data_IF_600594774528
#
_entry.id   IF_600594774528
#
_cell.length_a   1.000
_cell.length_b   1.000
_cell.length_c   1.000
_cell.angle_alpha   90.00
_cell.angle_beta   90.00
_cell.angle_gamma   90.00
#
_symmetry.space_group_name_H-M   'P 1'
#
loop_
_entity.id
_entity.type
_entity.pdbx_description
1 polymer ?
#
# COMPACT_ATOMS: atom_id res chain seq x y z
N UNK A 1 -27.75 -21.65 -21.16
CA UNK A 1 -26.33 -21.78 -20.69
C UNK A 1 -26.26 -20.10 -19.95
N UNK A 2 -26.30 -19.02 -20.71
CA UNK A 2 -25.49 -17.67 -20.21
C UNK A 2 -27.52 -17.38 -19.23
N UNK A 3 -28.22 -17.36 -19.42
CA UNK A 3 -29.60 -16.66 -19.06
C UNK A 3 -29.89 -17.73 -17.61
N UNK A 4 -29.47 -18.58 -17.54
CA UNK A 4 -29.35 -19.75 -16.40
C UNK A 4 -28.07 -19.89 -15.27
N UNK A 5 -26.74 -19.27 -15.90
CA UNK A 5 -25.90 -19.06 -15.08
C UNK A 5 -26.69 -17.19 -14.48
N UNK A 6 -26.87 -16.81 -14.97
CA UNK A 6 -27.24 -15.21 -14.36
C UNK A 6 -28.30 -15.55 -13.18
N UNK A 7 -29.48 -16.74 -13.44
CA UNK A 7 -30.68 -16.48 -12.37
C UNK A 7 -29.92 -17.73 -11.24
N UNK A 8 -28.96 -18.48 -11.53
CA UNK A 8 -28.43 -19.25 -10.71
C UNK A 8 -27.29 -18.52 -9.68
N UNK A 9 -26.87 -16.95 -9.85
CA UNK A 9 -25.79 -16.45 -9.20
C UNK A 9 -26.67 -16.04 -8.06
N UNK A 10 -25.53 -16.34 -6.77
CA UNK A 10 -25.90 -16.04 -5.77
C UNK A 10 -25.59 -14.30 -5.31
N UNK A 11 -26.22 -13.99 -4.72
CA UNK A 11 -25.68 -12.53 -4.23
C UNK A 11 -25.34 -13.06 -2.97
N UNK A 12 -24.18 -12.19 -2.56
CA UNK A 12 -23.61 -11.90 -1.06
C UNK A 12 -23.47 -10.98 -0.48
N UNK A 13 -23.77 -11.06 0.67
CA UNK A 13 -23.74 -9.97 1.91
C UNK A 13 -22.26 -8.96 1.79
N UNK A 14 -21.97 -7.70 2.10
CA UNK A 14 -20.30 -7.44 1.63
C UNK A 14 -19.87 -7.74 3.06
N UNK A 15 -19.93 -8.56 4.17
CA UNK A 15 -19.18 -8.77 5.81
C UNK A 15 -17.97 -8.33 5.33
N UNK A 16 -17.45 -8.88 4.75
CA UNK A 16 -15.66 -8.66 4.38
C UNK A 16 -15.12 -7.27 4.30
N UNK A 17 -16.07 -6.31 3.48
CA UNK A 17 -15.78 -4.98 3.10
C UNK A 17 -16.29 -4.22 4.46
N UNK A 18 -17.16 -4.38 4.63
CA UNK A 18 -17.51 -3.56 6.28
C UNK A 18 -16.49 -4.50 7.33
N UNK A 19 -16.04 -5.10 7.30
CA UNK A 19 -15.28 -5.62 8.54
C UNK A 19 -13.57 -5.37 8.74
N UNK A 20 -13.07 -5.04 7.12
CA UNK A 20 -11.86 -4.33 7.38
C UNK A 20 -12.07 -2.74 7.30
N UNK A 21 -13.21 -2.12 7.25
CA UNK A 21 -13.31 -0.55 7.20
C UNK A 21 -13.22 -0.37 8.45
N UNK A 22 -14.36 -1.44 9.29
CA UNK A 22 -14.18 -1.23 10.92
C UNK A 22 -13.09 -0.99 11.70
N UNK A 23 -12.31 -2.17 10.89
CA UNK A 23 -10.66 -2.40 11.36
C UNK A 23 -9.85 -1.16 11.06
N UNK A 24 -10.03 -0.85 9.96
CA UNK A 24 -9.21 0.39 9.44
C UNK A 24 -9.64 1.57 10.24
N UNK A 25 -10.66 1.88 10.48
CA UNK A 25 -10.90 2.75 11.71
C UNK A 25 -10.48 3.05 12.85
N UNK A 26 -10.24 1.92 13.21
CA UNK A 26 -10.32 1.30 14.92
C UNK A 26 -8.64 1.54 15.13
N UNK A 27 -7.76 1.01 13.92
CA UNK A 27 -6.76 1.49 13.85
C UNK A 27 -6.00 2.82 13.48
N UNK A 28 -6.27 3.35 12.38
CA UNK A 28 -6.29 4.69 12.80
C UNK A 28 -7.08 5.42 14.30
N UNK A 29 -7.92 5.63 14.59
CA UNK A 29 -8.06 6.00 16.05
C UNK A 29 -7.43 5.63 17.05
N UNK A 30 -6.33 4.61 16.94
CA UNK A 30 -5.14 4.00 17.71
C UNK A 30 -4.08 4.79 17.59
N UNK A 31 -3.99 5.35 16.41
CA UNK A 31 -2.59 5.62 16.02
C UNK A 31 -2.79 7.03 16.33
N UNK A 32 -3.98 7.67 16.00
CA UNK A 32 -3.94 9.13 16.88
C UNK A 32 -3.85 9.28 18.68
N UNK A 33 -4.06 8.36 19.17
CA UNK A 33 -3.85 8.26 20.48
C UNK A 33 -2.58 7.78 20.88
N UNK A 34 -2.08 6.89 19.76
CA UNK A 34 -0.46 6.67 20.35
C UNK A 34 0.32 8.44 20.14
N UNK A 35 -0.08 8.51 18.93
CA UNK A 35 0.48 10.24 18.46
C UNK A 35 0.28 10.83 19.89
N UNK A 36 -1.04 11.47 20.31
CA UNK A 36 -1.25 11.82 21.53
C UNK A 36 -0.43 11.31 22.49
N UNK A 37 -0.70 10.24 23.16
CA UNK A 37 0.67 9.99 24.12
C UNK A 37 2.22 9.79 24.37
N UNK A 38 2.74 10.11 22.39
CA UNK A 38 3.82 9.62 22.60
C UNK A 38 4.84 11.80 22.31
N UNK A 39 3.99 12.51 21.93
CA UNK A 39 4.10 13.57 21.44
C UNK A 39 3.01 14.85 21.84
N UNK A 40 2.44 14.25 22.45
CA UNK A 40 1.21 15.59 23.47
C UNK A 40 0.51 15.98 22.23
N UNK A 41 -0.03 15.82 20.87
CA UNK A 41 -0.56 16.30 20.37
C UNK A 41 -1.14 15.08 19.30
N UNK A 42 -2.62 15.01 18.92
CA UNK A 42 -3.44 14.31 18.41
C UNK A 42 -2.72 14.23 16.57
N UNK A 43 -2.87 15.57 16.18
CA UNK A 43 -2.52 15.68 15.08
C UNK A 43 -1.29 16.15 15.03
N UNK A 44 -0.25 16.23 14.09
CA UNK A 44 0.95 16.76 13.23
C UNK A 44 0.36 17.86 12.53
N UNK A 45 1.10 19.23 12.96
CA UNK A 45 0.68 20.07 11.80
C UNK A 45 1.44 20.51 10.32
N UNK A 46 0.23 21.66 9.60
CA UNK A 46 0.19 20.62 8.23
C UNK A 46 1.40 20.43 7.53
N UNK A 47 2.48 21.74 7.89
CA UNK A 47 4.14 21.43 7.35
C UNK A 47 4.46 19.69 7.56
N UNK A 48 4.30 19.13 8.50
CA UNK A 48 4.58 17.87 8.95
C UNK A 48 4.06 16.93 8.10
N UNK A 49 2.72 16.64 8.11
CA UNK A 49 1.44 16.00 7.71
C UNK A 49 0.18 16.26 7.02
N UNK A 50 0.13 16.71 6.18
CA UNK A 50 -0.57 17.27 5.20
C UNK A 50 -2.25 16.46 5.29
N UNK A 51 -1.98 15.22 5.60
CA UNK A 51 -3.21 14.74 5.81
C UNK A 51 -3.98 14.62 6.87
N UNK A 52 -3.64 15.91 7.86
CA UNK A 52 -4.14 15.48 9.67
C UNK A 52 -4.52 14.63 9.98
N UNK A 53 -3.01 14.18 10.45
CA UNK A 53 -2.90 12.63 11.19
C UNK A 53 -1.75 12.29 11.67
N UNK A 54 -1.54 11.16 12.63
CA UNK A 54 0.01 11.18 13.29
C UNK A 54 0.95 11.41 12.38
N UNK A 55 2.44 11.13 13.48
CA UNK A 55 3.44 11.26 12.71
C UNK A 55 4.02 10.62 11.99
N UNK A 56 4.75 10.46 11.50
CA UNK A 56 5.82 9.31 10.87
C UNK A 56 5.95 8.09 11.26
N UNK A 57 6.64 8.55 12.52
CA UNK A 57 7.79 7.84 13.71
C UNK A 57 6.43 7.10 14.21
N UNK A 58 5.30 7.43 14.53
CA UNK A 58 3.84 6.48 15.43
C UNK A 58 3.68 6.15 14.34
N UNK A 59 3.56 6.36 13.00
CA UNK A 59 2.92 5.69 12.00
C UNK A 59 3.91 4.30 11.65
N UNK A 60 4.86 3.95 11.89
CA UNK A 60 6.10 3.63 11.84
C UNK A 60 5.78 2.39 12.96
N UNK A 61 5.59 2.66 14.43
CA UNK A 61 5.25 2.00 15.34
C UNK A 61 3.78 0.76 15.57
N UNK A 62 2.72 1.74 14.77
CA UNK A 62 1.69 1.07 14.31
C UNK A 62 2.05 -0.19 13.17
N UNK A 63 3.13 -0.05 12.53
CA UNK A 63 3.01 -0.81 11.53
C UNK A 63 3.15 -0.79 10.18
N UNK A 64 3.51 0.98 9.88
CA UNK A 64 3.89 1.17 8.33
C UNK A 64 4.64 0.56 7.71
N UNK A 65 4.81 0.32 6.59
CA UNK A 65 5.75 -0.16 6.19
C UNK A 65 6.56 0.46 5.72
N UNK A 66 8.20 0.10 6.50
CA UNK A 66 9.39 0.75 6.49
C UNK A 66 10.10 -0.31 6.18
N UNK A 67 10.98 0.09 5.04
CA UNK A 67 12.04 -0.59 4.67
C UNK A 67 13.53 -0.70 5.62
N UNK A 68 13.80 0.02 6.31
CA UNK A 68 14.84 -0.41 7.36
C UNK A 68 14.83 -1.30 8.53
N UNK A 69 13.01 -1.43 9.10
CA UNK A 69 12.61 -2.34 9.74
C UNK A 69 12.90 -3.65 9.05
N UNK A 70 12.83 -3.84 7.87
CA UNK A 70 11.95 -4.73 7.09
C UNK A 70 13.50 -6.08 6.60
N UNK A 71 14.40 -4.98 6.12
CA UNK A 71 15.92 -5.35 5.21
C UNK A 71 16.87 -5.08 6.38
N UNK A 72 17.86 -5.50 6.01
CA UNK A 72 19.37 -4.58 6.98
C UNK A 72 19.96 -3.55 5.19
N UNK A 73 19.63 -2.20 6.08
CA UNK A 73 20.02 -1.07 4.91
C UNK A 73 21.22 -0.29 5.17
N UNK A 74 21.77 0.20 4.78
CA UNK A 74 22.17 1.50 5.87
C UNK A 74 21.90 2.52 6.20
N UNK A 75 21.66 2.70 7.48
CA UNK A 75 20.55 3.43 7.85
C UNK A 75 21.36 5.12 8.50
N UNK A 76 20.62 5.85 8.19
CA UNK A 76 21.59 7.24 8.32
C UNK A 76 20.47 7.13 10.17
N UNK A 77 21.58 7.30 11.13
CA UNK A 77 20.72 7.33 12.74
C UNK A 77 19.72 8.52 12.88
N UNK A 78 19.34 9.03 11.87
CA UNK A 78 18.73 9.86 12.07
C UNK A 78 17.16 9.70 12.75
N UNK A 79 16.27 10.43 13.31
CA UNK A 79 15.13 9.92 13.84
C UNK A 79 14.01 10.62 12.75
N UNK A 80 12.88 9.37 12.68
CA UNK A 80 11.34 10.33 11.91
C UNK A 80 10.74 10.87 12.67
N UNK A 81 9.93 11.84 12.64
CA UNK A 81 9.32 13.01 13.20
C UNK A 81 8.43 12.42 14.04
N UNK A 82 8.28 13.07 15.85
CA UNK A 82 7.35 11.90 16.52
C UNK A 82 8.45 10.34 17.16
N UNK A 83 9.57 10.72 16.82
CA UNK A 83 10.42 9.46 17.65
C UNK A 83 11.77 10.25 18.49
N UNK A 84 11.79 9.67 19.91
CA UNK A 84 13.02 9.98 20.62
C UNK A 84 13.95 9.21 20.73
N UNK A 85 14.89 9.90 20.24
CA UNK A 85 16.26 8.74 19.75
C UNK A 85 16.75 8.62 21.33
N UNK A 86 17.18 7.62 21.36
CA UNK A 86 18.54 7.23 23.08
C UNK A 86 19.57 7.26 22.75
N UNK A 87 20.39 7.38 21.46
CA UNK A 87 21.60 7.62 21.30
C UNK A 87 22.77 8.14 21.47
N UNK A 88 22.88 8.93 22.12
CA UNK A 88 24.09 10.26 22.56
C UNK A 88 24.83 10.39 20.88
N UNK A 89 24.69 11.34 20.62
CA UNK A 89 25.88 12.43 19.38
C UNK A 89 27.47 11.52 19.40
N UNK A 90 28.23 11.49 21.01
CA UNK A 90 29.05 11.11 21.15
C UNK A 90 29.38 9.69 20.80
N UNK A 91 28.23 8.64 20.74
CA UNK A 91 28.68 7.17 20.83
C UNK A 91 28.05 7.29 19.10
N UNK A 92 27.96 7.89 18.11
CA UNK A 92 28.24 7.43 16.78
C UNK A 92 29.70 6.99 15.73
N UNK A 93 29.31 6.11 15.71
CA UNK A 93 30.94 5.42 14.88
C UNK A 93 31.42 6.24 13.34
N UNK A 94 32.57 6.88 13.47
CA UNK A 94 33.15 7.35 12.47
C UNK A 94 32.39 9.29 12.91
N UNK A 95 32.31 9.67 13.80
CA UNK A 95 31.48 11.69 14.03
C UNK A 95 33.53 11.91 14.22
N UNK A 96 34.37 12.67 13.39
CA UNK A 96 35.28 13.47 13.84
C UNK A 96 34.36 14.87 13.75
N UNK A 97 34.78 16.14 14.95
CA UNK A 97 34.62 17.21 14.59
C UNK A 97 34.92 18.08 13.64
N UNK A 98 33.68 18.19 12.84
CA UNK A 98 34.81 18.79 11.56
C UNK A 98 34.57 20.49 11.91
N UNK A 99 35.66 20.96 12.06
CA UNK A 99 35.99 22.29 12.88
C UNK A 99 35.98 23.57 11.68
N UNK A 100 35.45 22.97 10.67
CA UNK A 100 35.35 23.90 9.64
C UNK A 100 33.43 23.85 9.57
N UNK A 101 33.37 24.68 9.92
CA UNK A 101 31.26 25.29 10.17
C UNK A 101 30.42 24.58 9.35
N UNK A 102 30.14 23.54 10.03
CA UNK A 102 29.27 22.17 9.26
C UNK A 102 27.99 22.60 9.73
N UNK A 103 26.69 22.39 9.06
CA UNK A 103 25.38 22.76 9.25
C UNK A 103 24.85 22.22 10.60
N UNK A 104 24.11 22.99 11.60
CA UNK A 104 23.74 23.10 12.67
C UNK A 104 22.76 21.47 13.10
N UNK A 105 23.47 20.92 14.26
CA UNK A 105 22.96 19.41 14.16
C UNK A 105 21.58 19.61 14.93
N UNK A 106 20.13 19.02 14.04
CA UNK A 106 19.70 19.09 14.51
C UNK A 106 18.76 18.58 16.00
N UNK A 107 19.62 16.98 16.38
CA UNK A 107 19.48 16.63 17.94
C UNK A 107 20.54 16.51 18.27
N UNK A 108 20.55 16.56 19.94
CA UNK A 108 21.49 16.03 20.37
C UNK A 108 21.61 14.60 20.60
N UNK A 109 20.23 13.63 19.96
CA UNK A 109 19.75 12.67 19.75
C UNK A 109 19.86 11.95 18.80
N UNK A 110 20.30 10.25 18.52
CA UNK A 110 19.85 9.82 17.43
C UNK A 110 19.40 8.33 17.91
N UNK A 111 18.59 7.89 16.64
CA UNK A 111 17.42 6.61 17.02
C UNK A 111 18.66 5.22 16.40
N UNK A 112 18.26 4.77 17.30
CA UNK A 112 18.68 3.03 17.21
C UNK A 112 17.39 2.16 16.61
N UNK A 113 17.92 1.39 16.02
CA UNK A 113 17.08 0.47 15.32
C UNK A 113 15.65 0.08 16.53
N UNK A 114 16.05 -0.09 18.08
CA UNK A 114 14.70 -0.46 18.80
C UNK A 114 14.31 0.65 19.02
N UNK A 115 14.40 2.05 18.80
CA UNK A 115 13.29 3.30 19.03
C UNK A 115 12.54 3.48 17.81
N UNK A 116 12.87 3.09 16.76
CA UNK A 116 12.22 3.20 15.31
C UNK A 116 11.51 2.03 15.07
N UNK A 117 11.91 0.67 14.80
CA UNK A 117 11.38 -0.72 15.06
C UNK A 117 10.93 -1.73 15.92
N UNK A 118 11.08 -0.94 17.43
CA UNK A 118 10.43 -1.77 18.34
C UNK A 118 8.90 -2.35 18.58
N UNK A 119 8.31 -1.89 17.67
CA UNK A 119 6.80 -1.75 17.46
C UNK A 119 5.77 -1.93 18.50
N UNK A 120 6.16 -0.56 19.38
CA UNK A 120 5.23 -0.68 21.00
C UNK A 120 5.86 -1.47 21.83
N UNK A 121 7.53 -2.24 21.57
CA UNK A 121 8.27 -2.80 22.53
C UNK A 121 8.57 -4.38 22.16
N UNK A 122 7.46 -4.74 21.52
CA UNK A 122 7.22 -6.50 21.04
C UNK A 122 8.65 -6.72 20.52
N UNK A 123 9.11 -5.99 19.25
CA UNK A 123 10.40 -6.56 18.71
C UNK A 123 11.94 -5.48 19.33
N UNK A 124 11.92 -5.07 20.66
CA UNK A 124 12.80 -4.04 21.11
C UNK A 124 14.03 -4.88 21.37
N UNK A 125 14.16 -5.97 21.20
CA UNK A 125 15.85 -6.64 20.96
C UNK A 125 15.66 -7.58 19.56
N UNK A 126 15.13 -7.94 18.72
CA UNK A 126 15.02 -7.84 17.29
C UNK A 126 15.74 -7.11 16.84
N UNK A 127 17.42 -7.36 16.65
CA UNK A 127 18.56 -7.39 15.63
C UNK A 127 18.49 -7.09 14.05
N UNK A 128 17.27 -8.19 13.84
CA UNK A 128 17.69 -8.53 12.74
C UNK A 128 16.88 -8.14 11.30
N UNK A 129 15.96 -7.15 12.27
CA UNK A 129 15.15 -6.36 10.56
C UNK A 129 14.60 -6.86 9.96
N UNK A 130 14.07 -7.88 10.16
CA UNK A 130 12.93 -8.90 9.47
C UNK A 130 11.17 -8.89 10.06
N UNK A 131 10.84 -7.45 9.79
CA UNK A 131 9.37 -7.30 10.26
C UNK A 131 8.13 -7.58 8.82
N UNK A 132 8.84 -8.48 8.10
CA UNK A 132 7.58 -8.60 6.61
C UNK A 132 6.44 -8.38 7.07
N UNK A 133 5.52 -8.79 8.28
CA UNK A 133 4.24 -8.66 8.37
C UNK A 133 4.16 -7.27 7.98
N UNK A 134 4.99 -6.19 8.22
CA UNK A 134 4.76 -4.59 7.44
C UNK A 134 3.93 -4.68 6.42
N UNK A 135 4.07 -5.84 5.18
CA UNK A 135 3.64 -5.38 4.07
C UNK A 135 2.31 -5.61 4.42
N UNK A 136 1.83 -6.56 5.23
CA UNK A 136 0.11 -6.56 5.55
C UNK A 136 -0.16 -5.64 6.37
N UNK A 137 0.54 -5.19 7.42
CA UNK A 137 -0.28 -4.06 8.41
C UNK A 137 -0.49 -2.81 8.16
N UNK A 138 0.42 -2.25 7.17
CA UNK A 138 0.22 -1.43 6.59
C UNK A 138 -0.87 -1.34 5.72
N UNK A 139 -1.62 -1.96 5.23
CA UNK A 139 -3.21 -2.20 4.71
C UNK A 139 -3.72 -1.26 5.61
N UNK A 140 -3.83 -1.72 7.02
CA UNK A 140 -4.67 -1.12 7.84
C UNK A 140 -4.17 0.38 8.67
N UNK A 141 -2.96 0.70 8.41
CA UNK A 141 -2.71 2.02 8.84
C UNK A 141 -3.10 3.13 8.08
N UNK A 142 -3.41 4.76 8.36
CA UNK A 142 -3.83 5.28 7.23
C UNK A 142 -2.80 7.30 7.84
N UNK A 143 -2.42 7.45 6.71
CA UNK A 143 -1.44 8.96 7.11
C UNK A 143 -2.29 9.73 7.61
N UNK A 144 -3.33 9.75 7.88
CA UNK A 144 -4.73 11.02 8.55
C UNK A 144 -5.99 11.04 8.14
N UNK A 145 -6.67 12.00 8.48
CA UNK A 145 -8.07 11.55 8.07
C UNK A 145 -8.47 11.74 6.67
N UNK A 146 -7.85 12.79 5.85
CA UNK A 146 -8.62 13.05 4.46
C UNK A 146 -7.79 12.23 3.92
N UNK A 147 -7.31 10.98 4.37
CA UNK A 147 -6.73 9.81 3.51
C UNK A 147 -7.39 8.79 3.79
N UNK A 148 -8.07 8.48 4.73
CA UNK A 148 -8.94 7.31 5.45
C UNK A 148 -10.19 7.47 4.52
N UNK A 149 -10.88 8.95 4.98
CA UNK A 149 -11.53 9.40 4.39
C UNK A 149 -12.07 8.76 2.81
N UNK A 150 -10.76 9.26 2.03
CA UNK A 150 -10.96 8.94 0.53
C UNK A 150 -10.71 7.10 0.18
N UNK A 151 -9.91 6.71 0.97
CA UNK A 151 -10.26 5.30 1.00
C UNK A 151 -11.44 4.65 1.38
N UNK A 152 -12.12 5.28 2.03
CA UNK A 152 -12.70 4.75 2.71
C UNK A 152 -14.29 4.24 1.59
N UNK A 153 -14.43 5.77 1.13
CA UNK A 153 -15.55 6.30 0.29
C UNK A 153 -15.27 5.05 -0.81
N UNK A 154 -14.36 5.02 -1.48
CA UNK A 154 -14.26 4.24 -2.90
C UNK A 154 -14.57 2.78 -1.84
N UNK A 155 -13.83 1.83 -0.83
CA UNK A 155 -13.49 0.64 -0.25
C UNK A 155 -14.87 0.66 -0.14
N UNK A 156 -15.80 0.95 0.18
CA UNK A 156 -17.00 1.01 0.43
C UNK A 156 -18.07 0.73 -0.77
N UNK A 157 -17.83 1.79 -1.61
CA UNK A 157 -18.79 2.02 -3.02
C UNK A 157 -18.16 0.41 -3.97
N UNK A 158 -16.88 0.92 -4.18
CA UNK A 158 -16.26 -0.29 -5.24
C UNK A 158 -16.74 -1.49 -4.63
N UNK A 159 -16.63 -1.61 -3.60
CA UNK A 159 -16.01 -2.96 -2.76
C UNK A 159 -16.99 -3.93 -2.12
N UNK A 160 -17.87 -2.97 -1.96
CA UNK A 160 -19.29 -3.70 -1.67
C UNK A 160 -20.03 -4.31 -2.48
N UNK A 161 -19.80 -3.13 -4.35
CA UNK A 161 -20.46 -3.99 -5.52
C UNK A 161 -19.53 -5.46 -5.40
N UNK A 162 -18.41 -5.63 -6.00
CA UNK A 162 -17.60 -6.73 -6.17
C UNK A 162 -18.15 -7.91 -5.15
N UNK A 163 -17.65 -7.38 -3.72
CA UNK A 163 -18.34 -8.05 -3.01
C UNK A 163 -19.84 -9.07 -3.01
N UNK A 164 -20.94 -8.03 -3.03
CA UNK A 164 -22.43 -8.76 -3.18
C UNK A 164 -22.16 -9.81 -4.98
N UNK A 165 -21.48 -9.75 -5.20
CA UNK A 165 -21.43 -10.19 -7.14
C UNK A 165 -20.71 -11.74 -6.99
N UNK A 166 -19.63 -11.38 -5.80
CA UNK A 166 -18.41 -12.54 -5.81
C UNK A 166 -18.00 -13.08 -4.71
N UNK A 167 -18.67 -12.55 -3.81
CA UNK A 167 -18.83 -13.18 -2.59
C UNK A 167 -17.66 -12.86 -1.86
N UNK A 168 -17.48 -12.94 -0.01
CA UNK A 168 -16.47 -12.58 0.42
C UNK A 168 -14.89 -12.92 0.60
N UNK A 169 -14.64 -14.28 0.49
CA UNK A 169 -13.93 -14.80 0.58
C UNK A 169 -13.16 -14.76 -0.75
N UNK A 170 -13.20 -14.42 -1.61
CA UNK A 170 -12.84 -13.60 -3.40
C UNK A 170 -11.91 -12.71 -2.93
N UNK A 171 -13.03 -11.69 -2.66
CA UNK A 171 -13.04 -10.35 -2.61
C UNK A 171 -11.67 -10.16 -1.76
N UNK A 172 -11.57 -11.14 -0.10
CA UNK A 172 -10.81 -10.87 0.93
C UNK A 172 -9.33 -11.03 0.27
N UNK A 173 -9.42 -12.07 -0.52
CA UNK A 173 -8.29 -12.88 -1.12
C UNK A 173 -7.50 -12.01 -2.05
N UNK A 174 -8.39 -11.71 -2.83
CA UNK A 174 -7.56 -10.60 -4.05
C UNK A 174 -7.28 -8.94 -3.19
N UNK A 175 -8.33 -8.61 -2.15
CA UNK A 175 -7.76 -7.41 -1.89
C UNK A 175 -6.56 -7.44 -1.10
N UNK A 176 -6.14 -8.33 -0.17
CA UNK A 176 -4.97 -8.81 0.76
C UNK A 176 -4.08 -8.87 -0.68
N UNK A 177 -3.84 -10.35 -1.89
CA UNK A 177 -2.84 -10.35 -2.50
C UNK A 177 -2.50 -9.09 -3.00
N UNK A 178 -3.59 -8.37 -3.80
CA UNK A 178 -3.54 -6.99 -4.09
C UNK A 178 -2.41 -6.33 -3.66
N UNK A 179 -2.68 -5.68 -1.95
CA UNK A 179 -2.09 -4.61 -0.81
C UNK A 179 -0.74 -5.25 -0.53
N UNK A 180 -0.61 -6.61 -0.39
CA UNK A 180 0.78 -7.06 -0.47
C UNK A 180 1.51 -6.82 -1.43
N UNK A 181 1.18 -7.49 -2.52
CA UNK A 181 1.85 -7.02 -3.65
C UNK A 181 2.27 -5.66 -3.86
N UNK A 182 1.61 -4.67 -3.88
CA UNK A 182 1.84 -3.44 -4.14
C UNK A 182 2.77 -2.66 -3.27
N UNK A 183 2.71 -3.28 -1.59
CA UNK A 183 3.66 -3.02 -0.92
C UNK A 183 5.27 -3.31 -1.28
N UNK A 184 5.25 -4.78 -1.55
CA UNK A 184 6.07 -5.33 -2.01
C UNK A 184 7.17 -4.81 -3.31
N UNK A 185 6.58 -4.40 -4.53
CA UNK A 185 6.86 -3.71 -5.20
C UNK A 185 6.91 -2.27 -4.99
N UNK A 186 6.09 -1.71 -4.28
CA UNK A 186 6.57 -0.51 -3.89
C UNK A 186 7.69 0.04 -2.96
N UNK A 187 8.03 -1.00 -2.30
CA UNK A 187 9.35 -1.03 -1.23
C UNK A 187 10.66 -1.21 -2.07
N UNK A 188 10.85 -1.68 -3.08
CA UNK A 188 12.03 -0.98 -4.25
C UNK A 188 11.70 0.50 -4.56
N UNK A 189 11.24 0.90 -4.29
CA UNK A 189 11.56 2.47 -5.00
C UNK A 189 11.88 2.97 -3.62
N UNK A 190 11.18 3.29 -2.83
CA UNK A 190 11.57 4.06 -1.55
C UNK A 190 11.81 3.28 -0.31
N UNK A 191 13.03 3.59 0.27
CA UNK A 191 13.49 2.88 1.40
C UNK A 191 13.43 3.70 2.89
N UNK A 192 13.48 4.94 3.02
CA UNK A 192 13.77 5.73 4.19
C UNK A 192 12.33 6.48 4.20
N UNK A 193 11.41 6.05 3.44
CA UNK A 193 9.92 7.27 3.68
C UNK A 193 8.72 5.60 4.44
N UNK A 194 7.80 6.15 5.33
CA UNK A 194 6.97 5.27 5.68
C UNK A 194 5.32 5.06 5.02
N UNK A 195 5.19 4.32 4.35
CA UNK A 195 4.18 3.96 3.86
C UNK A 195 2.88 3.26 4.38
N UNK A 196 1.91 4.06 4.33
CA UNK A 196 0.19 3.27 4.86
C UNK A 196 -0.69 3.79 3.80
N UNK A 197 -1.92 2.67 4.14
CA UNK A 197 -2.95 2.66 3.42
C UNK A 197 -3.43 1.72 2.22
N UNK A 198 -4.73 1.60 2.65
CA UNK A 198 -5.19 0.09 1.65
C UNK A 198 -5.33 0.29 -0.23
N UNK A 199 -4.28 1.63 -0.41
CA UNK A 199 -4.94 1.92 -2.03
C UNK A 199 -4.56 1.25 -2.99
N UNK A 200 -3.45 0.25 -2.50
CA UNK A 200 -3.18 -0.67 -3.34
C UNK A 200 -3.92 -2.19 -3.86
N UNK A 201 -4.44 -2.49 -2.60
CA UNK A 201 -5.92 -3.35 -2.27
C UNK A 201 -7.27 -2.66 -3.31
N UNK A 202 -7.49 -1.37 -3.39
CA UNK A 202 -8.05 -0.73 -3.96
C UNK A 202 -8.23 -0.51 -5.58
N UNK A 203 -6.31 -0.11 -6.06
CA UNK A 203 -6.51 -0.91 -7.10
C UNK A 203 -6.68 -1.82 -7.77
N UNK A 204 -6.24 -3.17 -7.04
CA UNK A 204 -6.44 -4.94 -7.09
C UNK A 204 -7.90 -4.71 -7.46
N UNK A 205 -8.88 -3.77 -6.17
CA UNK A 205 -10.43 -3.66 -7.17
C UNK A 205 -10.69 -3.10 -8.05
N UNK A 206 -10.28 -2.27 -8.46
CA UNK A 206 -10.37 -2.10 -9.62
C UNK A 206 -10.12 -2.50 -10.83
N UNK A 207 -9.14 -3.20 -10.71
CA UNK A 207 -8.49 -4.28 -11.74
C UNK A 207 -10.05 -5.37 -11.86
N UNK A 208 -10.47 -5.78 -10.72
CA UNK A 208 -11.58 -6.75 -10.82
C UNK A 208 -12.56 -6.06 -11.68
N UNK A 209 -13.32 -4.67 -11.68
CA UNK A 209 -14.02 -3.76 -12.39
C UNK A 209 -13.91 -4.09 -13.55
N UNK A 210 -12.35 -3.70 -14.17
CA UNK A 210 -12.14 -3.55 -15.41
C UNK A 210 -12.11 -5.05 -15.83
N UNK A 211 -11.80 -6.12 -15.17
CA UNK A 211 -11.72 -7.16 -15.63
C UNK A 211 -12.91 -7.88 -16.06
N UNK A 212 -13.91 -7.65 -15.23
CA UNK A 212 -15.61 -8.13 -15.08
C UNK A 212 -16.17 -7.44 -16.49
N UNK A 213 -15.81 -5.93 -16.98
CA UNK A 213 -16.83 -5.23 -17.75
C UNK A 213 -15.72 -6.16 -19.31
N UNK A 214 -14.96 -6.46 -19.25
CA UNK A 214 -13.74 -6.66 -20.23
C UNK A 214 -14.65 -8.52 -20.43
N UNK A 215 -14.85 -8.74 -19.47
CA UNK A 215 -15.33 -10.37 -19.87
C UNK A 215 -16.82 -10.75 -19.97
N UNK A 216 -17.54 -9.45 -19.86
CA UNK A 216 -19.25 -9.80 -20.02
C UNK A 216 -19.46 -8.35 -20.44
N UNK A 217 -18.90 -7.83 -21.48
CA UNK A 217 -18.76 -7.02 -22.59
C UNK A 217 -19.92 -6.96 -23.08
N UNK A 218 -20.29 -8.59 -23.71
CA UNK A 218 -21.65 -8.57 -24.56
C UNK A 218 -23.26 -8.50 -23.46
N UNK A 219 -22.97 -8.35 -22.36
CA UNK A 219 -24.29 -8.31 -21.53
C UNK A 219 -24.20 -6.74 -20.81
N UNK A 220 -23.54 -6.02 -21.20
CA UNK A 220 -23.21 -4.13 -20.65
C UNK A 220 -23.82 -3.46 -21.71
N UNK A 221 -24.82 -2.79 -21.55
CA UNK A 221 -25.63 -2.31 -21.84
C UNK A 221 -24.90 -0.71 -22.35
N UNK A 222 -23.60 -0.19 -22.26
CA UNK A 222 -22.60 0.65 -22.94
C UNK A 222 -21.25 0.52 -22.23
N UNK A 223 -20.60 -0.78 -23.15
CA UNK A 223 -19.33 -1.15 -22.56
C UNK A 223 -18.32 0.17 -22.80
N UNK A 224 -18.18 0.86 -23.76
CA UNK A 224 -17.44 1.50 -24.48
C UNK A 224 -17.65 3.29 -23.36
N UNK A 225 -18.69 3.34 -22.76
CA UNK A 225 -18.55 4.68 -22.06
C UNK A 225 -18.51 4.01 -20.59
N UNK A 226 -18.69 2.96 -20.27
CA UNK A 226 -17.92 2.51 -18.81
C UNK A 226 -16.45 2.08 -18.81
N UNK A 227 -16.08 1.58 -19.70
CA UNK A 227 -14.43 1.77 -20.19
C UNK A 227 -13.95 3.09 -20.31
N UNK A 228 -14.34 3.77 -20.56
CA UNK A 228 -13.83 5.55 -20.91
C UNK A 228 -13.69 5.90 -19.73
N UNK A 229 -15.21 5.87 -18.91
CA UNK A 229 -15.22 6.28 -17.74
C UNK A 229 -14.19 5.95 -16.54
N UNK A 230 -14.41 4.53 -16.52
CA UNK A 230 -12.91 3.62 -15.66
C UNK A 230 -11.46 3.92 -16.39
N UNK A 231 -10.93 4.00 -17.36
CA UNK A 231 -9.56 4.47 -17.83
C UNK A 231 -9.20 5.89 -17.48
N UNK A 232 -10.34 6.82 -17.60
CA UNK A 232 -10.29 8.05 -17.01
C UNK A 232 -9.58 7.93 -15.74
N UNK A 233 -10.87 7.59 -15.04
CA UNK A 233 -11.06 7.38 -13.42
C UNK A 233 -9.35 6.60 -13.15
N UNK A 234 -9.21 5.88 -13.78
CA UNK A 234 -7.38 5.34 -12.81
C UNK A 234 -6.53 6.08 -13.69
N UNK A 235 -6.13 6.99 -14.65
CA UNK A 235 -5.37 7.75 -15.24
C UNK A 235 -5.41 9.25 -14.47
N UNK A 236 -6.37 9.71 -14.28
CA UNK A 236 -6.51 10.95 -13.17
C UNK A 236 -5.80 10.83 -12.18
N UNK A 237 -6.32 9.47 -11.34
CA UNK A 237 -5.78 8.46 -10.07
C UNK A 237 -4.25 8.63 -9.65
N UNK A 238 -3.87 8.20 -10.98
CA UNK A 238 -2.36 7.78 -11.11
C UNK A 238 -1.75 9.05 -11.64
N UNK A 239 -2.39 10.12 -12.01
CA UNK A 239 -2.08 11.65 -12.10
C UNK A 239 -2.06 12.34 -10.21
N UNK A 240 -3.18 11.88 -10.02
CA UNK A 240 -2.71 12.57 -8.45
C UNK A 240 -1.99 11.80 -7.68
N UNK A 241 -1.34 10.40 -8.27
CA UNK A 241 -0.51 9.96 -7.29
C UNK A 241 0.75 10.39 -7.99
N UNK A 242 0.88 10.90 -8.87
CA UNK A 242 2.46 12.73 -9.16
C UNK A 242 2.40 13.58 -7.40
N UNK A 243 1.81 13.98 -7.16
CA UNK A 243 1.46 14.52 -6.26
C UNK A 243 2.06 14.00 -4.75
N UNK A 244 2.72 14.56 -4.10
CA UNK A 244 3.42 14.32 -2.41
C UNK A 244 2.77 13.45 -1.71
N UNK A 245 3.24 12.80 -1.35
CA UNK A 245 2.67 11.64 -0.47
C UNK A 245 1.60 10.56 -0.90
N UNK A 246 1.52 10.37 -2.06
CA UNK A 246 0.52 9.23 -2.82
C UNK A 246 1.54 8.04 -3.86
N UNK A 247 1.54 7.16 -3.67
CA UNK A 247 2.18 5.79 -4.51
C UNK A 247 1.72 5.37 -5.39
N UNK A 248 2.21 5.71 -6.54
CA UNK A 248 1.82 4.60 -7.75
C UNK A 248 2.89 3.32 -7.96
N UNK A 249 3.77 3.07 -7.33
CA UNK A 249 4.07 1.87 -7.50
C UNK A 249 3.20 1.11 -6.75
N UNK A 250 2.86 1.03 -5.29
CA UNK A 250 1.74 0.99 -4.71
C UNK A 250 0.70 0.65 -5.31
N UNK A 251 0.23 1.56 -6.29
CA UNK A 251 -0.80 0.85 -6.84
C UNK A 251 -1.17 0.35 -8.51
N UNK A 252 0.42 0.48 -8.96
CA UNK A 252 0.48 -0.05 -10.00
C UNK A 252 0.83 -1.93 -9.71
N UNK A 253 0.98 -2.22 -8.54
CA UNK A 253 1.40 -3.54 -7.92
C UNK A 253 0.27 -4.26 -7.63
N UNK A 254 -0.18 -3.22 -6.76
CA UNK A 254 -2.15 -3.67 -6.58
C UNK A 254 -3.02 -4.04 -8.05
N UNK A 255 -2.76 -2.87 -8.61
CA UNK A 255 -3.48 -3.24 -10.29
C UNK A 255 -3.21 -4.15 -10.83
N UNK A 256 -1.66 -4.78 -11.21
CA UNK A 256 -1.27 -6.09 -11.79
C UNK A 256 -1.73 -7.03 -10.96
N UNK A 257 -1.45 -7.19 -9.66
CA UNK A 257 -1.81 -8.89 -9.08
C UNK A 257 -3.82 -8.40 -8.59
N UNK A 258 -4.02 -7.49 -9.12
CA UNK A 258 -5.54 -7.74 -9.04
C UNK A 258 -6.08 -8.17 -10.45
N UNK A 259 -5.26 -8.04 -11.39
CA UNK A 259 -5.57 -8.48 -12.66
C UNK A 259 -5.71 -10.15 -12.46
N UNK A 260 -4.65 -10.23 -12.19
CA UNK A 260 -4.31 -11.92 -12.21
C UNK A 260 -4.60 -12.39 -11.07
N UNK A 261 -5.28 -11.88 -10.09
CA UNK A 261 -5.62 -13.09 -8.82
C UNK A 261 -7.42 -12.61 -9.27
N UNK A 262 -7.78 -11.88 -10.01
CA UNK A 262 -9.37 -11.59 -10.40
C UNK A 262 -9.18 -12.94 -11.48
N UNK A 263 -8.15 -13.38 -12.12
CA UNK A 263 -8.49 -14.17 -13.24
C UNK A 263 -8.35 -15.24 -12.39
N UNK A 264 -7.83 -15.80 -11.63
CA UNK A 264 -7.78 -17.17 -11.19
C UNK A 264 -9.19 -17.38 -10.04
N UNK A 265 -9.41 -16.26 -9.44
CA UNK A 265 -10.66 -16.27 -8.36
C UNK A 265 -12.21 -16.17 -8.30
N UNK A 266 -12.38 -15.02 -9.94
CA UNK A 266 -13.92 -14.43 -10.18
C UNK A 266 -14.05 -15.51 -10.65
N UNK A 267 -15.58 -15.97 -10.68
CA UNK A 267 -16.15 -16.39 -11.24
C UNK A 267 -16.59 -15.79 -12.95
N UNK A 268 -16.80 -16.37 -13.56
CA UNK A 268 -16.75 -15.97 -15.01
C UNK A 268 -18.38 -16.24 -15.66
N UNK A 269 -18.71 -16.09 -16.43
CA UNK A 269 -20.19 -16.47 -17.51
C UNK A 269 -19.46 -16.66 -18.36
N UNK A 270 -19.96 -18.07 -19.08
CA UNK A 270 -19.07 -19.08 -20.25
C UNK A 270 -20.26 -18.15 -21.39
N UNK A 271 -19.88 -17.84 -22.31
CA UNK A 271 -20.99 -18.03 -23.47
C UNK A 271 -21.14 -18.97 -24.61
N UNK A 272 -19.38 -19.72 -24.60
CA UNK A 272 -19.60 -21.10 -25.60
C UNK A 272 -18.55 -21.46 -25.41
N UNK A 273 -17.89 -22.97 -25.67
CA UNK A 273 -16.91 -23.87 -25.28
C UNK A 273 -15.16 -23.32 -25.98
N UNK A 274 -15.49 -22.28 -26.49
CA UNK A 274 -14.15 -21.72 -26.84
C UNK A 274 -13.75 -20.64 -25.73
N UNK A 275 -14.62 -19.71 -25.05
CA UNK A 275 -14.77 -18.99 -24.06
C UNK A 275 -14.65 -19.36 -23.16
N UNK A 276 -14.69 -20.71 -22.79
CA UNK A 276 -14.37 -21.62 -21.58
C UNK A 276 -12.99 -21.89 -21.67
N UNK A 277 -12.33 -22.52 -22.69
CA UNK A 277 -11.24 -22.82 -22.99
C UNK A 277 -10.01 -21.49 -22.44
N UNK A 278 -10.76 -20.19 -22.91
CA UNK A 278 -9.67 -19.18 -23.21
C UNK A 278 -9.87 -18.82 -21.63
N UNK A 279 -10.98 -18.58 -21.47
CA UNK A 279 -10.62 -18.20 -19.47
C UNK A 279 -10.01 -19.17 -18.36
N UNK A 280 -10.25 -20.57 -18.98
CA UNK A 280 -9.34 -21.84 -18.52
C UNK A 280 -7.84 -21.64 -18.39
N UNK A 281 -7.64 -21.21 -19.63
CA UNK A 281 -6.05 -20.96 -20.01
C UNK A 281 -5.62 -19.75 -19.51
N UNK A 282 -6.80 -18.51 -19.57
CA UNK A 282 -5.80 -17.51 -19.09
C UNK A 282 -5.96 -17.54 -17.28
N UNK A 283 -6.89 -18.47 -16.77
CA UNK A 283 -6.87 -18.50 -15.31
C UNK A 283 -5.51 -19.64 -15.16
N UNK A 284 -5.15 -20.73 -15.42
CA UNK A 284 -3.86 -21.66 -15.56
C UNK A 284 -2.57 -20.20 -15.95
N UNK A 285 -1.94 -20.06 -16.48
CA UNK A 285 -1.27 -19.12 -16.87
C UNK A 285 -1.22 -17.58 -15.89
N UNK A 286 -2.03 -17.12 -15.26
CA UNK A 286 -2.30 -16.18 -14.12
C UNK A 286 -2.00 -17.11 -13.10
N UNK A 287 -2.28 -17.93 -12.52
CA UNK A 287 -1.62 -18.79 -11.31
C UNK A 287 0.04 -18.72 -11.65
N UNK A 288 0.97 -19.19 -12.44
CA UNK A 288 1.94 -19.19 -12.99
C UNK A 288 2.70 -17.77 -12.76
N UNK A 289 2.26 -17.08 -13.82
CA UNK A 289 2.62 -15.79 -13.54
C UNK A 289 2.71 -14.98 -12.16
N UNK A 290 1.12 -14.87 -11.63
CA UNK A 290 1.23 -14.16 -10.23
C UNK A 290 2.41 -14.87 -9.27
N UNK A 291 2.49 -16.41 -9.14
CA UNK A 291 3.55 -17.15 -8.42
C UNK A 291 4.98 -16.52 -8.74
N UNK A 292 5.27 -16.48 -10.15
CA UNK A 292 6.46 -16.33 -10.51
C UNK A 292 7.26 -14.52 -10.49
N UNK A 293 5.97 -13.49 -10.76
CA UNK A 293 6.32 -12.52 -10.04
C UNK A 293 6.29 -12.00 -8.60
N UNK A 294 5.21 -12.57 -7.85
CA UNK A 294 5.99 -13.10 -6.53
C UNK A 294 7.14 -13.06 -5.97
N UNK A 295 7.42 -14.02 -6.63
CA UNK A 295 8.98 -14.69 -6.19
C UNK A 295 9.81 -13.92 -6.48
N UNK A 296 9.84 -13.61 -7.75
CA UNK A 296 10.69 -12.59 -8.18
C UNK A 296 10.72 -11.25 -7.47
N UNK A 297 10.00 -10.62 -7.03
CA UNK A 297 9.65 -9.00 -6.68
C UNK A 297 10.46 -9.25 -5.00
N UNK A 298 9.58 -10.35 -3.89
CA UNK A 298 10.16 -10.87 -3.27
C UNK A 298 11.62 -11.24 -2.94
N UNK A 299 12.34 -11.87 -3.71
CA UNK A 299 13.74 -12.25 -3.72
C UNK A 299 14.61 -11.18 -3.99
N UNK A 300 14.22 -10.57 -4.91
CA UNK A 300 14.66 -8.90 -5.44
C UNK A 300 14.77 -8.07 -4.15
N UNK A 301 13.84 -7.75 -3.52
CA UNK A 301 13.65 -7.42 -2.29
C UNK A 301 14.52 -7.28 -1.19
N UNK A 302 14.67 -8.64 -0.64
CA UNK A 302 15.83 -9.28 0.22
C UNK A 302 17.39 -9.70 -0.55
N UNK A 303 17.60 -9.48 -1.76
CA UNK A 303 19.04 -9.64 -2.56
C UNK A 303 19.63 -8.34 -2.64
N UNK A 304 18.58 -7.30 -2.88
CA UNK A 304 19.33 -5.80 -3.87
C UNK A 304 18.98 -5.33 -2.53
N UNK A 305 20.47 -4.49 -2.51
CA UNK A 305 20.52 -2.85 -1.88
C UNK A 305 20.40 -1.77 -2.19
N UNK A 306 20.38 -1.78 -4.04
CA UNK A 306 20.15 -1.20 -4.93
C UNK A 306 18.89 -0.52 -5.72
N UNK A 307 18.43 0.96 -5.20
CA UNK A 307 17.36 1.55 -5.30
C UNK A 307 17.30 2.22 -7.07
N UNK A 308 16.08 1.70 -7.35
CA UNK A 308 15.91 2.00 -9.19
C UNK A 308 16.49 3.33 -9.16
N UNK A 309 17.16 4.04 -10.21
CA UNK A 309 17.57 5.18 -10.36
C UNK A 309 16.20 6.18 -10.85
N UNK A 310 15.16 4.99 -11.82
CA UNK A 310 14.06 5.98 -12.46
C UNK A 310 12.86 6.25 -11.60
N UNK A 311 13.04 5.13 -10.66
CA UNK A 311 11.75 5.07 -9.97
C UNK A 311 11.01 6.18 -9.13
N UNK A 312 11.64 7.00 -8.81
CA UNK A 312 11.90 8.67 -8.68
C UNK A 312 10.71 9.74 -9.05
N UNK A 313 10.25 9.32 -10.55
CA UNK A 313 9.79 9.99 -11.39
C UNK A 313 8.34 9.07 -11.62
N UNK A 314 8.27 8.04 -10.90
CA UNK A 314 6.75 7.80 -10.97
C UNK A 314 5.90 7.90 -10.01
N UNK A 315 6.54 8.41 -8.80
CA UNK A 315 5.77 8.74 -7.27
C UNK A 315 6.09 10.43 -7.34
N UNK A 316 7.37 10.98 -8.49
CA UNK A 316 6.97 12.47 -8.10
C UNK A 316 7.18 12.87 -9.93
N UNK A 317 6.62 13.69 -10.34
CA UNK A 317 6.98 14.78 -11.48
C UNK A 317 8.33 15.31 -11.41
N UNK A 318 9.24 15.75 -12.54
CA UNK A 318 10.46 15.87 -12.03
C UNK A 318 10.37 17.93 -11.65
N UNK A 319 9.16 18.40 -12.32
CA UNK A 319 8.60 19.54 -12.66
C UNK A 319 8.48 20.38 -11.03
N UNK A 320 7.71 18.76 -9.73
CA UNK A 320 7.39 19.40 -8.47
C UNK A 320 8.62 18.89 -7.13
N UNK A 321 9.70 18.94 -8.02
CA UNK A 321 11.39 18.37 -7.21
C UNK A 321 11.44 19.54 -6.00
N UNK A 322 10.91 20.63 -6.11
CA UNK A 322 10.84 21.44 -4.50
C UNK A 322 10.45 20.73 -3.69
N UNK A 323 9.02 19.98 -3.77
CA UNK A 323 8.27 19.88 -2.75
C UNK A 323 8.28 18.19 -2.75
N UNK A 324 8.89 17.27 -3.34
CA UNK A 324 9.43 15.87 -3.40
C UNK A 324 10.53 15.64 -2.81
N UNK A 325 11.89 17.13 -2.77
CA UNK A 325 12.69 16.23 -1.33
C UNK A 325 12.56 16.19 -0.33
N UNK A 326 11.34 16.14 0.25
CA UNK A 326 10.89 15.74 1.25
C UNK A 326 10.61 14.48 1.63
N UNK A 327 10.30 14.10 0.78
CA UNK A 327 9.91 12.08 0.52
C UNK A 327 10.83 11.20 1.24
#
# INVERSE_FOLDING_TARGET
MVREQLKNQKKYKPYFIYTISILQVIVFIASLVMNYTSNGRIFEPLNENISIGPSTGTLIKIGARYVPCMKKIKFNNECPPGVTGSLPFQQIPGYQLSDKGGTLLKSPFYCTMKDICGFGGLFANDKSAKQWFRFVTAIFSHSGIAHIAINLIFQVRAGMSLEKDYGHWRIMVIYFLSGIFGYMLEAQSSAGVAVVGCSGSLYGLIACILLDLIQNWKLIVSPWKDLAVLVFSIVFSLGFGLLPFIDNFAHIGGFIMGILSGLIFLPSIIFNNKDEKIKSTLRIVSIFLATFIFVIVIKRFYSSSAQCKWCKYLNCAPFLSTTCNFQ
#
